data_IF_830912675590
#
_entry.id   IF_830912675590
#
_cell.length_a   1.000
_cell.length_b   1.000
_cell.length_c   1.000
_cell.angle_alpha   90.00
_cell.angle_beta   90.00
_cell.angle_gamma   90.00
#
_symmetry.space_group_name_H-M   'P 1'
#
loop_
_entity.id
_entity.type
_entity.pdbx_description
1 polymer ?
#
# COMPACT_ATOMS: atom_id res chain seq x y z
N UNK A 1 9.38 12.54 24.23
CA UNK A 1 10.42 13.50 23.45
C UNK A 1 10.05 14.79 23.32
N UNK A 2 10.99 15.61 23.41
CA UNK A 2 10.30 17.38 23.77
C UNK A 2 10.19 17.34 22.14
N UNK A 3 9.27 18.55 21.31
CA UNK A 3 9.17 18.80 20.17
C UNK A 3 9.74 19.69 19.91
N UNK A 4 10.89 19.89 20.62
CA UNK A 4 12.75 20.00 19.95
C UNK A 4 13.34 19.64 19.23
N UNK A 5 13.38 18.22 19.89
CA UNK A 5 14.09 17.01 19.37
C UNK A 5 13.46 16.69 18.34
N UNK A 6 11.79 16.60 17.97
CA UNK A 6 11.61 16.30 16.67
C UNK A 6 11.58 16.97 15.92
N UNK A 7 11.74 18.74 15.93
CA UNK A 7 12.66 19.95 15.27
C UNK A 7 13.81 19.83 14.91
N UNK A 8 14.78 19.33 15.87
CA UNK A 8 16.41 19.23 15.52
C UNK A 8 16.16 17.94 14.29
N UNK A 9 15.83 16.98 14.64
CA UNK A 9 15.95 15.95 13.87
C UNK A 9 15.39 16.16 12.16
N UNK A 10 13.99 16.83 12.04
CA UNK A 10 13.74 17.30 11.35
C UNK A 10 14.82 18.84 10.35
N UNK A 11 15.46 19.06 11.05
CA UNK A 11 16.47 20.36 10.63
C UNK A 11 17.49 19.67 9.84
N UNK A 12 17.79 18.59 10.39
CA UNK A 12 19.02 17.44 10.40
C UNK A 12 19.01 16.81 9.10
N UNK A 13 17.31 16.46 8.69
CA UNK A 13 17.13 15.70 7.28
C UNK A 13 17.24 16.64 6.41
N UNK A 14 18.56 17.43 6.02
CA UNK A 14 18.04 17.82 4.68
C UNK A 14 18.06 17.00 3.37
N UNK A 15 17.42 17.60 2.60
CA UNK A 15 16.85 16.88 1.76
C UNK A 15 18.66 16.26 0.84
N UNK A 16 18.56 15.29 -0.15
CA UNK A 16 19.21 15.63 -1.10
C UNK A 16 19.11 16.46 -1.87
N UNK A 17 19.83 17.43 -2.37
CA UNK A 17 18.99 18.43 -3.65
C UNK A 17 18.83 17.36 -4.44
N UNK A 18 19.23 16.12 -4.99
CA UNK A 18 18.78 15.33 -6.25
C UNK A 18 17.22 15.05 -6.64
N UNK A 19 16.90 14.55 -4.87
CA UNK A 19 15.42 13.88 -4.99
C UNK A 19 14.40 15.46 -5.21
N UNK A 20 14.50 16.20 -4.86
CA UNK A 20 14.24 18.01 -4.91
C UNK A 20 13.73 18.36 -6.20
N UNK A 21 14.92 18.18 -7.24
CA UNK A 21 15.33 18.52 -8.49
C UNK A 21 14.80 17.47 -9.28
N UNK A 22 14.39 16.35 -9.04
CA UNK A 22 13.75 15.15 -9.95
C UNK A 22 12.59 15.87 -9.94
N UNK A 23 11.76 16.22 -8.47
CA UNK A 23 10.67 16.28 -8.52
C UNK A 23 10.19 17.39 -8.79
N UNK A 24 10.80 18.50 -8.67
CA UNK A 24 10.91 20.02 -9.32
C UNK A 24 10.86 19.68 -10.68
N UNK A 25 11.80 19.22 -11.30
CA UNK A 25 11.52 19.04 -12.59
C UNK A 25 10.78 17.99 -13.12
N UNK A 26 9.82 16.95 -12.81
CA UNK A 26 9.05 16.33 -13.30
C UNK A 26 7.56 17.37 -12.97
N UNK A 27 7.14 18.29 -11.74
CA UNK A 27 6.40 18.90 -11.25
C UNK A 27 6.19 20.07 -12.98
N UNK A 28 7.36 20.79 -13.09
CA UNK A 28 7.56 21.95 -14.20
C UNK A 28 6.92 21.36 -15.53
N UNK A 29 7.02 20.26 -15.44
CA UNK A 29 6.25 19.62 -17.02
C UNK A 29 5.18 19.76 -17.09
N UNK A 30 4.05 20.10 -16.08
CA UNK A 30 3.15 19.96 -16.61
C UNK A 30 2.53 21.78 -16.52
N UNK A 31 2.35 22.46 -17.47
CA UNK A 31 2.53 23.47 -17.04
C UNK A 31 1.46 24.97 -16.98
N UNK A 32 0.70 24.38 -16.18
CA UNK A 32 -0.31 25.20 -15.24
C UNK A 32 -0.40 25.01 -13.81
N UNK A 33 0.07 24.47 -13.03
CA UNK A 33 -0.42 23.83 -11.54
C UNK A 33 0.91 23.76 -10.60
N UNK A 34 1.88 24.68 -11.40
CA UNK A 34 3.42 24.91 -10.87
C UNK A 34 3.75 24.82 -9.16
N UNK A 35 2.70 25.37 -8.68
CA UNK A 35 2.86 25.99 -7.01
C UNK A 35 1.85 25.12 -6.23
N UNK A 36 0.64 24.85 -6.45
CA UNK A 36 0.17 23.60 -5.75
C UNK A 36 0.53 22.37 -5.46
N UNK A 37 1.10 22.15 -6.40
CA UNK A 37 1.62 20.21 -6.86
C UNK A 37 2.86 20.44 -5.88
N UNK A 38 3.69 21.77 -6.37
CA UNK A 38 4.83 21.79 -5.60
C UNK A 38 5.14 21.60 -3.80
N UNK A 39 4.08 22.26 -3.20
CA UNK A 39 3.52 21.99 -1.62
C UNK A 39 3.13 20.80 -1.67
N UNK A 40 1.87 20.34 -2.41
CA UNK A 40 1.93 19.04 -2.20
C UNK A 40 2.51 17.76 -2.19
N UNK A 41 3.37 18.17 -2.86
CA UNK A 41 4.79 17.22 -2.98
C UNK A 41 5.54 17.65 -1.84
N UNK A 42 5.86 18.40 -1.63
CA UNK A 42 6.61 18.51 -0.39
C UNK A 42 6.39 18.72 0.98
N UNK A 43 4.56 18.19 1.20
CA UNK A 43 4.05 18.10 2.12
C UNK A 43 4.26 16.48 2.52
N UNK A 44 3.83 15.93 1.50
CA UNK A 44 3.75 14.38 0.74
C UNK A 44 5.08 13.62 1.61
N UNK A 45 6.23 14.40 0.88
CA UNK A 45 7.43 13.95 1.28
C UNK A 45 7.71 14.16 2.81
N UNK A 46 7.63 14.95 3.87
CA UNK A 46 7.24 15.03 5.10
C UNK A 46 6.93 14.06 6.06
N UNK A 47 5.53 14.49 5.38
CA UNK A 47 4.87 13.29 5.89
C UNK A 47 5.05 11.66 5.87
N UNK A 48 5.51 11.63 4.91
CA UNK A 48 6.05 9.99 4.60
C UNK A 48 7.80 9.90 5.68
N UNK A 49 8.29 10.86 5.90
CA UNK A 49 9.17 10.46 6.36
C UNK A 49 9.28 10.57 7.87
N UNK A 50 8.12 11.60 8.49
CA UNK A 50 7.98 11.84 9.93
C UNK A 50 6.78 10.48 10.54
N UNK A 51 6.43 10.12 9.49
CA UNK A 51 5.61 8.63 9.86
C UNK A 51 6.58 7.42 10.09
N UNK A 52 7.37 7.51 8.86
CA UNK A 52 8.83 6.52 8.76
C UNK A 52 9.60 6.89 10.46
N UNK A 53 9.49 7.66 10.79
CA UNK A 53 10.08 7.91 11.56
C UNK A 53 9.47 7.44 13.40
N UNK A 54 8.62 7.87 12.98
CA UNK A 54 7.55 7.35 14.08
C UNK A 54 7.19 5.78 14.16
N UNK A 55 6.50 5.08 12.82
CA UNK A 55 6.77 4.08 13.26
C UNK A 55 8.03 2.94 13.40
N UNK A 56 9.48 3.57 12.98
CA UNK A 56 10.84 2.94 13.15
C UNK A 56 10.60 2.92 15.15
N UNK A 57 10.13 3.99 15.59
CA UNK A 57 10.37 4.16 17.58
C UNK A 57 9.61 2.99 17.57
N UNK A 58 7.87 2.93 17.37
CA UNK A 58 7.53 1.50 17.53
C UNK A 58 7.87 0.25 17.34
N UNK A 59 8.47 0.01 16.10
CA UNK A 59 9.57 -0.94 16.02
C UNK A 59 10.53 -1.36 17.29
N UNK A 60 11.38 -0.73 17.50
CA UNK A 60 12.53 -0.29 18.41
C UNK A 60 11.66 -0.91 19.22
N UNK A 61 11.01 -0.37 19.63
CA UNK A 61 10.30 -0.59 21.18
C UNK A 61 9.67 -2.05 21.42
N UNK A 62 10.02 -2.95 20.47
CA UNK A 62 9.55 -4.34 20.47
C UNK A 62 10.51 -5.15 20.04
N UNK A 63 11.93 -4.66 19.98
CA UNK A 63 12.70 -5.90 19.27
C UNK A 63 13.76 -6.06 20.60
N UNK A 64 13.85 -7.17 20.42
CA UNK A 64 14.90 -8.14 21.53
C UNK A 64 15.93 -7.69 21.23
N UNK A 65 17.10 -7.94 22.42
CA UNK A 65 18.92 -7.05 22.43
C UNK A 65 19.67 -7.73 21.37
N UNK A 66 19.54 -8.86 20.69
CA UNK A 66 19.69 -9.06 19.21
C UNK A 66 18.91 -8.86 18.14
N UNK A 67 18.15 -8.03 18.11
CA UNK A 67 17.22 -7.80 16.71
C UNK A 67 17.35 -6.40 16.73
N UNK A 68 17.79 -6.01 15.06
CA UNK A 68 18.40 -5.06 14.38
C UNK A 68 17.16 -5.08 12.95
N UNK A 69 17.25 -3.27 12.92
CA UNK A 69 15.94 -3.43 11.74
C UNK A 69 17.44 -3.07 10.53
N UNK A 70 17.48 -4.06 9.44
CA UNK A 70 17.89 -4.30 8.40
C UNK A 70 16.91 -2.74 7.39
N UNK A 71 16.04 -2.77 6.96
CA UNK A 71 15.40 -2.09 6.30
C UNK A 71 13.86 -1.77 6.53
N UNK A 72 14.05 -0.56 6.22
CA UNK A 72 12.50 0.72 6.30
C UNK A 72 11.94 0.80 5.65
N UNK A 73 10.66 1.14 4.87
CA UNK A 73 10.13 1.83 3.95
C UNK A 73 8.96 2.06 3.83
N UNK A 74 8.31 2.73 3.33
CA UNK A 74 6.90 3.32 3.02
C UNK A 74 6.42 2.92 1.34
N UNK A 75 5.64 1.62 0.99
CA UNK A 75 4.86 1.26 -0.23
C UNK A 75 3.83 1.80 -0.29
N UNK A 76 3.43 1.92 -1.89
CA UNK A 76 1.74 1.41 -2.04
C UNK A 76 1.15 0.18 -1.34
N UNK A 77 -0.18 0.21 -0.77
CA UNK A 77 -0.74 -1.00 -0.88
C UNK A 77 -1.04 -1.58 -2.59
N UNK A 78 -1.15 -2.73 -3.08
CA UNK A 78 -1.21 -2.80 -4.53
C UNK A 78 -2.33 -4.25 -4.59
N UNK A 79 -3.24 -3.52 -4.36
CA UNK A 79 -4.56 -4.36 -4.55
C UNK A 79 -5.21 -3.74 -6.55
N UNK A 80 -4.98 -5.15 -7.17
CA UNK A 80 -5.48 -5.07 -8.47
C UNK A 80 -6.64 -3.88 -8.44
N UNK A 81 -5.96 -2.86 -9.67
CA UNK A 81 -6.74 -1.90 -10.35
C UNK A 81 -7.99 -0.79 -9.51
N UNK A 82 -7.72 0.32 -10.35
CA UNK A 82 -8.32 1.34 -9.87
C UNK A 82 -9.91 2.07 -9.52
N UNK A 83 -10.57 0.62 -9.58
CA UNK A 83 -11.55 0.73 -10.32
C UNK A 83 -12.87 -0.13 -8.70
N UNK A 84 -12.26 -0.84 -8.24
CA UNK A 84 -13.37 -2.20 -7.62
C UNK A 84 -12.99 -1.81 -5.66
N UNK A 85 -11.57 -1.52 -5.37
CA UNK A 85 -11.68 -1.49 -3.46
C UNK A 85 -11.99 0.04 -3.29
N UNK A 86 -11.47 0.99 -4.41
CA UNK A 86 -11.71 2.34 -3.93
C UNK A 86 -13.42 2.30 -3.25
N UNK A 87 -13.93 1.62 -4.89
CA UNK A 87 -15.51 1.23 -4.48
C UNK A 87 -15.96 1.00 -3.21
N UNK A 88 -15.38 -0.53 -2.95
CA UNK A 88 -16.18 -1.08 -1.80
C UNK A 88 -15.55 -0.40 -0.53
N UNK A 89 -14.65 0.04 -0.44
CA UNK A 89 -14.08 0.68 0.92
C UNK A 89 -15.00 1.98 1.15
N UNK A 90 -15.27 2.77 0.09
CA UNK A 90 -16.15 4.35 0.36
C UNK A 90 -17.61 3.63 0.50
N UNK A 91 -17.61 2.60 -0.23
CA UNK A 91 -19.09 2.37 -0.06
C UNK A 91 -19.81 1.66 1.82
N UNK A 92 -18.72 0.89 1.96
CA UNK A 92 -18.82 0.81 3.28
C UNK A 92 -18.29 1.89 4.08
N UNK A 93 -17.94 2.94 4.13
CA UNK A 93 -17.64 3.99 4.78
C UNK A 93 -16.49 3.78 5.91
N UNK A 94 -15.26 2.70 5.46
CA UNK A 94 -13.91 2.44 5.26
C UNK A 94 -13.30 3.66 5.23
N UNK A 95 -12.01 4.05 5.61
CA UNK A 95 -10.98 4.37 5.54
C UNK A 95 -10.23 3.68 4.56
N UNK A 96 -9.84 4.02 3.45
CA UNK A 96 -9.15 2.85 2.72
C UNK A 96 -7.56 2.89 3.16
N UNK A 97 -7.10 1.50 2.64
CA UNK A 97 -5.86 1.48 3.05
C UNK A 97 -4.90 1.87 1.70
N UNK A 98 -4.43 2.82 1.72
CA UNK A 98 -3.24 3.28 0.57
C UNK A 98 -1.91 2.78 0.94
N UNK A 99 -1.63 3.34 1.84
CA UNK A 99 -0.19 2.53 2.17
C UNK A 99 0.66 2.00 3.02
N UNK A 100 1.65 1.13 2.61
CA UNK A 100 2.18 0.16 3.66
C UNK A 100 3.79 0.36 4.03
N UNK A 101 3.72 0.37 5.73
CA UNK A 101 4.94 0.72 6.18
C UNK A 101 5.63 -0.48 6.52
N UNK A 102 6.54 -0.72 5.82
CA UNK A 102 6.79 -2.30 5.54
C UNK A 102 8.74 -1.89 6.78
N UNK A 103 9.04 -2.32 7.68
CA UNK A 103 10.24 -2.77 8.35
C UNK A 103 10.47 -4.09 8.54
N UNK A 104 12.01 -4.32 8.34
CA UNK A 104 12.66 -5.65 7.91
C UNK A 104 13.75 -5.58 9.35
N UNK A 105 13.66 -6.50 10.02
CA UNK A 105 14.55 -7.28 10.80
C UNK A 105 15.86 -8.48 10.49
N UNK A 106 16.52 -8.31 11.00
CA UNK A 106 17.26 -9.84 10.84
C UNK A 106 16.23 -10.91 11.25
N UNK A 107 15.10 -10.97 12.35
CA UNK A 107 14.30 -12.11 12.42
C UNK A 107 12.76 -11.97 12.08
N UNK A 108 12.10 -10.88 11.64
CA UNK A 108 10.55 -10.49 11.60
C UNK A 108 10.37 -9.53 10.56
N UNK A 109 9.29 -9.23 10.27
CA UNK A 109 8.75 -8.33 9.25
C UNK A 109 7.64 -8.09 9.94
N UNK A 110 7.75 -6.29 10.05
CA UNK A 110 6.47 -5.84 10.92
C UNK A 110 5.55 -4.77 9.48
N UNK A 111 4.16 -4.91 9.16
CA UNK A 111 3.58 -4.18 8.18
C UNK A 111 2.50 -3.42 8.65
N UNK A 112 2.33 -2.08 8.99
CA UNK A 112 1.69 -1.24 9.26
C UNK A 112 0.77 -0.34 8.48
N UNK A 113 -0.48 -0.36 8.42
CA UNK A 113 -1.66 -0.18 7.34
C UNK A 113 -1.78 1.38 7.35
N UNK A 114 -1.73 1.79 6.19
CA UNK A 114 -1.31 3.67 6.49
C UNK A 114 -2.92 4.42 5.64
N UNK A 115 -3.58 5.12 5.96
CA UNK A 115 -4.55 6.01 5.11
C UNK A 115 -3.51 7.00 4.00
N UNK A 116 -4.52 7.58 3.45
CA UNK A 116 -3.97 8.43 2.24
C UNK A 116 -2.92 9.43 3.01
N UNK A 117 -3.26 10.17 4.60
CA UNK A 117 -2.62 10.71 4.56
C UNK A 117 -1.51 10.33 5.85
N UNK A 118 -0.76 8.55 4.99
CA UNK A 118 -0.16 8.39 6.50
C UNK A 118 -0.61 7.67 7.75
N UNK A 119 -1.99 7.90 8.24
CA UNK A 119 -1.92 8.08 9.27
C UNK A 119 -2.21 6.30 9.75
N UNK A 120 -1.75 6.09 10.91
CA UNK A 120 -2.06 4.24 11.12
C UNK A 120 -3.07 4.11 11.33
N UNK A 121 -3.62 2.82 10.49
CA UNK A 121 -4.73 2.38 10.59
C UNK A 121 -4.55 0.96 11.19
N UNK A 122 -5.60 0.77 12.31
CA UNK A 122 -6.30 -0.19 12.79
C UNK A 122 -5.51 -1.75 12.33
N UNK A 123 -4.52 -2.76 13.05
CA UNK A 123 -4.25 -3.83 13.00
C UNK A 123 -2.69 -3.55 12.03
N UNK A 124 -1.75 -3.80 12.65
CA UNK A 124 -0.42 -3.72 12.45
C UNK A 124 -0.39 -5.55 12.29
N UNK A 125 0.87 -6.02 11.25
CA UNK A 125 0.87 -7.12 11.28
C UNK A 125 2.41 -7.30 11.80
N UNK A 126 3.03 -8.42 12.45
CA UNK A 126 4.18 -8.78 12.97
C UNK A 126 4.40 -9.93 12.63
N UNK A 127 4.85 -10.47 11.19
CA UNK A 127 5.68 -11.80 10.97
C UNK A 127 7.09 -12.17 11.42
N UNK A 128 7.64 -13.78 11.63
CA UNK A 128 8.90 -13.85 11.90
C UNK A 128 9.14 -14.40 10.63
N UNK A 129 10.42 -14.52 9.76
CA UNK A 129 10.29 -14.11 8.96
C UNK A 129 10.35 -15.88 8.39
N UNK A 130 10.70 -16.66 9.12
CA UNK A 130 10.13 -18.41 9.12
C UNK A 130 9.63 -18.23 8.62
N UNK A 131 8.12 -17.46 8.91
CA UNK A 131 6.89 -18.08 8.43
C UNK A 131 6.38 -17.14 6.84
N UNK A 132 7.33 -16.71 6.14
CA UNK A 132 7.15 -16.68 4.89
C UNK A 132 7.13 -17.24 4.05
N UNK A 133 5.39 -17.51 3.27
CA UNK A 133 5.34 -19.29 2.78
C UNK A 133 6.10 -18.49 1.21
N UNK A 134 5.62 -17.73 0.69
CA UNK A 134 6.05 -17.54 -0.62
C UNK A 134 6.29 -15.82 -1.40
N UNK A 135 6.43 -15.23 -2.52
CA UNK A 135 6.42 -14.54 -3.38
C UNK A 135 5.99 -14.33 -4.05
N UNK A 136 4.41 -13.36 -4.12
CA UNK A 136 4.17 -13.14 -5.29
C UNK A 136 4.63 -12.20 -6.54
N UNK A 137 5.24 -12.54 -7.75
CA UNK A 137 5.95 -11.74 -8.79
C UNK A 137 4.43 -11.15 -9.20
N UNK A 138 4.24 -9.95 -9.01
CA UNK A 138 3.18 -8.93 -10.46
C UNK A 138 3.99 -7.86 -11.41
N UNK A 139 5.39 -8.06 -11.08
CA UNK A 139 6.18 -7.28 -11.32
C UNK A 139 6.24 -6.30 -12.48
N UNK A 140 5.80 -7.40 -13.62
CA UNK A 140 5.84 -7.03 -15.03
C UNK A 140 4.60 -6.51 -15.40
N UNK A 141 3.30 -6.38 -14.40
CA UNK A 141 2.05 -5.95 -14.37
C UNK A 141 1.86 -4.87 -14.06
N UNK A 142 2.06 -4.78 -12.74
CA UNK A 142 1.93 -3.31 -11.86
C UNK A 142 3.57 -3.07 -11.31
N UNK A 143 4.42 -3.61 -11.48
CA UNK A 143 5.74 -2.99 -10.46
C UNK A 143 4.99 -3.52 -8.81
N UNK A 144 4.53 -5.04 -9.17
CA UNK A 144 4.16 -5.27 -7.54
C UNK A 144 5.01 -6.52 -6.94
N UNK A 145 5.10 -6.70 -5.76
CA UNK A 145 5.08 -8.23 -5.00
C UNK A 145 4.40 -8.75 -4.14
N UNK A 146 4.05 -9.61 -3.77
CA UNK A 146 3.54 -9.76 -2.72
C UNK A 146 4.37 -10.98 -1.91
N UNK A 147 3.78 -10.69 -0.55
CA UNK A 147 4.51 -11.15 0.49
C UNK A 147 3.45 -12.60 1.31
N UNK A 148 3.50 -13.32 1.44
CA UNK A 148 2.33 -14.43 1.68
C UNK A 148 2.88 -15.07 2.89
N UNK A 149 2.58 -15.10 4.11
CA UNK A 149 3.15 -15.79 5.08
C UNK A 149 1.81 -16.63 5.60
N UNK A 150 2.40 -18.00 6.49
CA UNK A 150 1.50 -19.11 6.61
C UNK A 150 0.11 -18.99 7.36
N UNK A 151 -0.58 -18.03 8.14
CA UNK A 151 -1.65 -17.67 8.58
C UNK A 151 -2.42 -16.29 7.66
N UNK A 152 -1.67 -15.71 6.97
CA UNK A 152 -2.09 -13.89 6.39
C UNK A 152 -2.69 -13.91 5.47
N UNK A 153 -3.70 -13.16 5.01
CA UNK A 153 -3.79 -12.42 3.82
C UNK A 153 -2.51 -11.64 2.81
N UNK A 154 -2.33 -12.20 1.72
CA UNK A 154 -1.08 -11.81 0.93
C UNK A 154 -0.92 -9.94 1.04
N UNK A 155 0.50 -9.33 1.10
CA UNK A 155 0.11 -7.98 1.34
C UNK A 155 1.15 -7.84 0.19
N UNK A 156 0.61 -7.26 -0.71
CA UNK A 156 1.07 -6.72 -1.73
C UNK A 156 1.56 -5.38 -2.25
N UNK A 157 2.86 -5.21 -2.66
CA UNK A 157 4.06 -4.09 -1.78
C UNK A 157 4.32 -3.86 -3.31
N UNK A 158 4.08 -2.23 -3.93
CA UNK A 158 4.41 -1.77 -4.88
C UNK A 158 5.04 -0.06 -4.39
N UNK A 159 6.60 0.00 -4.78
CA UNK A 159 7.55 0.93 -4.91
C UNK A 159 7.17 2.37 -5.65
N UNK A 160 7.47 3.16 -4.97
CA UNK A 160 6.94 4.79 -5.82
C UNK A 160 8.22 5.34 -6.10
N UNK A 161 8.62 5.36 -7.16
CA UNK A 161 10.02 6.34 -7.35
C UNK A 161 10.87 5.72 -7.46
N UNK A 162 12.61 5.50 -8.30
CA UNK A 162 13.31 5.05 -8.70
C UNK A 162 14.23 4.91 -7.52
N UNK A 163 14.34 5.18 -6.50
CA UNK A 163 14.84 5.63 -5.23
C UNK A 163 14.19 4.27 -4.24
N UNK A 164 13.05 3.94 -4.20
CA UNK A 164 11.98 3.84 -3.22
C UNK A 164 12.52 1.83 -4.06
N UNK A 165 12.24 1.79 -5.39
CA UNK A 165 12.12 0.66 -6.33
C UNK A 165 13.70 0.36 -6.08
N UNK A 166 14.37 0.69 -6.04
CA UNK A 166 15.83 -0.25 -5.89
C UNK A 166 15.88 -0.53 -4.21
N UNK A 167 15.44 0.34 -3.14
CA UNK A 167 15.30 -0.18 -1.88
C UNK A 167 14.31 -1.27 -1.59
N UNK A 168 13.30 -1.17 -2.68
CA UNK A 168 12.26 -2.33 -1.99
C UNK A 168 12.81 -3.88 -2.98
N UNK A 169 13.11 -4.00 -3.89
CA UNK A 169 14.04 -4.95 -4.62
C UNK A 169 15.31 -5.26 -3.49
N UNK A 170 15.88 -4.71 -3.15
CA UNK A 170 16.62 -5.11 -2.18
C UNK A 170 16.35 -5.96 -0.65
N UNK A 171 15.51 -5.42 -0.50
CA UNK A 171 14.44 -5.83 0.62
C UNK A 171 13.72 -7.30 0.41
N UNK A 172 13.64 -7.23 -1.23
CA UNK A 172 13.02 -8.71 -1.54
C UNK A 172 14.54 -9.77 -1.65
N UNK A 173 15.44 -9.07 -2.28
CA UNK A 173 16.22 -9.85 -2.02
C UNK A 173 16.91 -10.37 -0.44
N UNK A 174 16.69 -9.82 0.14
CA UNK A 174 17.58 -9.88 1.62
C UNK A 174 16.75 -10.76 2.39
N UNK A 175 15.17 -11.04 2.12
CA UNK A 175 14.51 -11.75 2.24
C UNK A 175 14.74 -13.51 2.21
N UNK A 176 14.51 -13.23 0.61
CA UNK A 176 14.72 -14.37 -0.08
C UNK A 176 16.02 -15.09 0.38
N UNK A 177 17.16 -14.69 0.88
CA UNK A 177 18.28 -15.22 1.26
C UNK A 177 18.10 -15.82 2.37
N UNK A 178 17.14 -15.13 3.26
CA UNK A 178 17.10 -16.02 4.66
C UNK A 178 15.92 -16.67 4.68
N UNK A 179 15.20 -16.53 4.19
CA UNK A 179 14.11 -17.48 4.04
C UNK A 179 14.07 -18.44 2.64
N UNK A 180 12.85 -19.39 3.34
CA UNK A 180 13.06 -20.81 2.24
C UNK A 180 11.97 -20.85 1.31
N UNK A 181 11.34 -19.23 1.27
CA UNK A 181 10.35 -18.74 -0.16
C UNK A 181 10.67 -18.75 -1.34
N UNK A 182 9.82 -19.15 -1.93
CA UNK A 182 9.86 -19.10 -3.63
C UNK A 182 8.90 -18.27 -3.79
N UNK A 183 9.09 -17.85 -5.12
CA UNK A 183 8.33 -16.98 -5.59
C UNK A 183 7.42 -17.83 -6.86
N UNK A 184 6.36 -17.43 -6.60
CA UNK A 184 4.56 -18.59 -7.08
C UNK A 184 4.51 -17.28 -7.94
N UNK A 185 3.62 -17.72 -9.47
CA UNK A 185 2.75 -17.27 -9.89
C UNK A 185 1.39 -16.65 -9.47
N UNK A 186 0.70 -15.24 -9.76
CA UNK A 186 -0.15 -14.89 -9.72
C UNK A 186 -1.51 -15.97 -10.05
N UNK A 187 -1.72 -16.80 -9.46
CA UNK A 187 -3.25 -17.58 -9.47
C UNK A 187 -4.56 -16.41 -9.60
N UNK A 188 -4.96 -15.45 -10.72
CA UNK A 188 -6.08 -14.80 -10.46
C UNK A 188 -7.19 -15.90 -9.77
N UNK A 189 -7.63 -15.27 -8.37
CA UNK A 189 -8.78 -16.37 -7.76
C UNK A 189 -9.90 -16.64 -8.81
N UNK A 190 -9.98 -17.91 -9.50
CA UNK A 190 -11.05 -18.17 -10.12
C UNK A 190 -12.81 -18.32 -9.48
N UNK A 191 -13.62 -18.02 -10.52
CA UNK A 191 -14.93 -17.23 -9.73
C UNK A 191 -15.07 -18.68 -9.58
N UNK A 192 -15.28 -20.00 -9.13
CA UNK A 192 -16.28 -21.21 -8.60
C UNK A 192 -17.29 -21.09 -9.51
N UNK A 193 -18.39 -22.03 -10.31
CA UNK A 193 -19.39 -21.67 -10.56
C UNK A 193 -20.42 -21.28 -9.79
N UNK A 194 -20.36 -21.52 -8.47
CA UNK A 194 -21.51 -20.95 -7.66
C UNK A 194 -21.46 -19.20 -7.74
N UNK A 195 -19.94 -18.79 -7.55
CA UNK A 195 -20.08 -17.41 -7.66
C UNK A 195 -19.98 -16.61 -8.91
N UNK A 196 -20.38 -17.49 -10.30
CA UNK A 196 -20.82 -16.99 -11.63
C UNK A 196 -22.33 -16.93 -11.17
N UNK A 197 -23.28 -17.67 -10.48
CA UNK A 197 -24.35 -18.01 -10.52
C UNK A 197 -24.61 -17.02 -9.65
N UNK A 198 -24.05 -16.24 -8.32
CA UNK A 198 -24.44 -15.30 -7.46
C UNK A 198 -24.56 -14.14 -8.67
N UNK A 199 -23.87 -14.20 -9.65
CA UNK A 199 -23.93 -13.00 -10.33
C UNK A 199 -24.83 -12.78 -11.09
N UNK A 200 -24.99 -13.35 -12.00
CA UNK A 200 -26.11 -13.88 -12.97
C UNK A 200 -27.94 -13.50 -12.08
N UNK A 201 -27.77 -14.41 -10.44
CA UNK A 201 -28.38 -14.13 -9.84
C UNK A 201 -29.02 -12.98 -9.76
N UNK A 202 -27.93 -11.74 -9.28
CA UNK A 202 -27.85 -10.65 -8.75
C UNK A 202 -27.92 -9.63 -10.22
N UNK A 203 -27.58 -10.09 -11.25
CA UNK A 203 -28.11 -9.24 -12.39
C UNK A 203 -29.57 -9.46 -13.39
N UNK A 204 -30.10 -10.49 -12.90
CA UNK A 204 -31.40 -10.87 -13.31
C UNK A 204 -32.31 -10.39 -11.99
N UNK A 205 -32.13 -9.92 -10.93
CA UNK A 205 -32.59 -9.31 -9.92
C UNK A 205 -33.14 -7.92 -10.34
N UNK A 206 -31.33 -7.15 -10.73
CA UNK A 206 -31.95 -5.64 -10.85
C UNK A 206 -31.92 -5.41 -12.04
N UNK A 207 -31.82 -6.19 -13.25
CA UNK A 207 -32.80 -6.04 -14.65
C UNK A 207 -34.26 -6.34 -13.93
N UNK A 208 -34.72 -7.02 -13.35
CA UNK A 208 -36.48 -7.39 -12.99
C UNK A 208 -36.45 -5.92 -12.62
N UNK A 209 -36.05 -5.34 -11.86
CA UNK A 209 -36.85 -4.28 -10.94
C UNK A 209 -36.38 -2.82 -11.74
N UNK A 210 -35.16 -2.83 -12.81
CA UNK A 210 -35.38 -2.03 -13.79
C UNK A 210 -36.30 -1.78 -14.97
N UNK A 211 -37.29 -3.27 -14.99
CA UNK A 211 -37.82 -3.45 -15.83
C UNK A 211 -39.40 -3.01 -15.52
N UNK A 212 -39.29 -3.51 -14.04
CA UNK A 212 -40.94 -2.91 -13.16
C UNK A 212 -41.05 -1.49 -13.12
N UNK A 213 -39.66 -0.69 -12.57
CA UNK A 213 -39.78 0.71 -12.37
C UNK A 213 -39.73 1.69 -14.12
N UNK A 214 -39.62 1.02 -15.17
CA UNK A 214 -39.62 1.78 -16.58
C UNK A 214 -41.34 1.28 -17.10
N UNK A 215 -41.80 0.06 -16.47
CA UNK A 215 -43.37 -0.39 -16.95
C UNK A 215 -44.16 0.52 -16.45
N UNK A 216 -43.47 0.72 -14.65
CA UNK A 216 -44.27 2.27 -13.98
C UNK A 216 -44.31 3.42 -14.75
N UNK A 217 -43.10 3.65 -15.17
CA UNK A 217 -43.20 5.28 -15.91
C UNK A 217 -43.53 5.15 -16.91
N UNK A 218 -43.86 4.27 -17.48
CA UNK A 218 -44.83 4.15 -19.29
C UNK A 218 -46.09 4.27 -19.06
N UNK A 219 -46.43 3.80 -17.96
CA UNK A 219 -48.44 3.52 -17.25
C UNK A 219 -48.10 5.14 -17.15
N UNK A 220 -47.58 6.18 -16.21
CA UNK A 220 -47.66 7.45 -16.12
C UNK A 220 -47.95 8.50 -16.99
N UNK A 221 -47.22 8.13 -18.43
CA UNK A 221 -47.17 9.00 -19.60
C UNK A 221 -48.72 9.24 -20.24
N UNK A 222 -49.69 9.92 -19.91
CA UNK A 222 -50.87 10.25 -20.71
C UNK A 222 -51.00 9.97 -22.17
#
# INVERSE_FOLDING_TARGET
>A
MDSREILKELNSIDYSEEELKDLEHEAMKEKNRVSVELYKIKNDVILRKVTLLELEKKVKAQLSSDEEIKYKIIVLQSYLEKGVHFKMAVDFGAAPIIYLGLFVTNKRVFIFKLSHYYKLMEGDYVGVIEDLESFTDLWKQCNTIGLKFNEYDEFMFRPIGKYNTKMFLEIIRYLRSISNSEFKDYKKPKLGVFGWLLVIIFAITFFSVAVTVIKEALNKIP
#
